data_IF_648445364356
#
_entry.id   IF_648445364356
#
_cell.length_a   1.000
_cell.length_b   1.000
_cell.length_c   1.000
_cell.angle_alpha   90.00
_cell.angle_beta   90.00
_cell.angle_gamma   90.00
#
_symmetry.space_group_name_H-M   'P 1'
#
loop_
_entity.id
_entity.type
_entity.pdbx_description
1 polymer ?
#
# COMPACT_ATOMS: atom_id res chain seq x y z
N UNK A 1 25.70 -8.44 24.85
CA UNK A 1 25.06 -7.30 24.11
C UNK A 1 24.27 -6.81 24.59
N UNK A 2 23.89 -5.26 24.53
CA UNK A 2 22.93 -4.35 24.98
C UNK A 2 21.51 -4.83 25.06
N UNK A 3 20.33 -4.55 25.56
CA UNK A 3 19.03 -4.38 25.15
C UNK A 3 18.74 -3.72 24.39
N UNK A 4 19.50 -2.77 23.51
CA UNK A 4 18.96 -1.65 22.84
C UNK A 4 19.33 -2.51 21.20
N UNK A 5 20.70 -3.51 21.29
CA UNK A 5 21.50 -4.35 19.85
C UNK A 5 20.01 -4.85 19.86
N UNK A 6 19.30 -5.76 20.65
CA UNK A 6 18.27 -7.09 20.63
C UNK A 6 16.95 -6.08 20.08
N UNK A 7 16.53 -4.92 20.54
CA UNK A 7 15.53 -4.27 20.46
C UNK A 7 15.36 -3.74 18.49
N UNK A 8 16.94 -3.16 18.50
CA UNK A 8 17.41 -2.68 16.78
C UNK A 8 17.10 -3.84 15.85
N UNK A 9 17.87 -5.09 16.31
CA UNK A 9 17.42 -6.50 15.39
C UNK A 9 16.44 -7.02 15.09
N UNK A 10 15.38 -6.69 16.69
CA UNK A 10 13.92 -7.31 16.16
C UNK A 10 13.20 -6.44 15.14
N UNK A 11 13.74 -5.04 15.27
CA UNK A 11 13.19 -4.26 15.00
C UNK A 11 13.43 -4.27 13.03
N UNK A 12 14.37 -4.54 13.05
CA UNK A 12 15.16 -5.38 11.35
C UNK A 12 14.32 -6.51 10.52
N UNK A 13 14.27 -7.30 11.89
CA UNK A 13 13.87 -8.64 11.28
C UNK A 13 12.18 -8.61 11.09
N UNK A 14 11.66 -7.49 11.93
CA UNK A 14 10.05 -7.29 11.51
C UNK A 14 10.29 -6.92 10.29
N UNK A 15 10.78 -5.59 9.67
CA UNK A 15 10.84 -5.44 8.86
C UNK A 15 10.99 -5.89 7.27
N UNK A 16 11.90 -6.74 7.84
CA UNK A 16 12.41 -8.00 6.52
C UNK A 16 11.08 -8.77 6.20
N UNK A 17 10.47 -9.07 7.84
CA UNK A 17 9.03 -10.51 7.51
C UNK A 17 8.07 -9.10 6.34
N UNK A 18 8.30 -8.36 6.89
CA UNK A 18 7.03 -7.14 6.16
C UNK A 18 7.31 -7.44 5.06
N UNK A 19 9.09 -6.87 4.44
CA UNK A 19 8.88 -6.69 3.05
C UNK A 19 8.85 -8.44 2.06
N UNK A 20 8.95 -9.43 2.85
CA UNK A 20 8.49 -10.43 1.94
C UNK A 20 7.27 -10.90 2.14
N UNK A 21 6.09 -10.55 3.18
CA UNK A 21 4.74 -10.24 2.87
C UNK A 21 4.16 -9.84 1.98
N UNK A 22 4.85 -8.37 1.64
CA UNK A 22 4.46 -7.67 0.23
C UNK A 22 5.03 -8.57 -0.85
N UNK A 23 6.10 -9.10 -0.71
CA UNK A 23 5.76 -9.93 -2.31
C UNK A 23 5.11 -11.02 -2.32
N UNK A 24 4.96 -11.80 -1.04
CA UNK A 24 3.69 -12.85 -1.16
C UNK A 24 2.59 -12.23 -1.79
N UNK A 25 2.24 -11.00 -1.04
CA UNK A 25 0.62 -10.87 -1.13
C UNK A 25 0.51 -10.06 -2.92
N UNK A 26 1.47 -9.44 -3.55
CA UNK A 26 1.71 -9.44 -4.85
C UNK A 26 1.34 -10.39 -5.89
N UNK A 27 2.61 -11.99 -5.03
CA UNK A 27 2.25 -13.25 -6.04
C UNK A 27 0.34 -13.64 -5.56
N UNK A 28 0.50 -13.28 -4.80
CA UNK A 28 -1.21 -14.28 -4.87
C UNK A 28 -2.06 -13.30 -5.50
N UNK A 29 -2.08 -11.72 -5.32
CA UNK A 29 -2.72 -11.31 -6.50
C UNK A 29 -3.14 -11.19 -7.68
N UNK A 30 -1.45 -11.68 -8.33
CA UNK A 30 -1.31 -12.35 -9.85
C UNK A 30 -2.18 -13.53 -10.10
N UNK A 31 -2.14 -14.35 -8.94
CA UNK A 31 -2.69 -15.59 -9.23
C UNK A 31 -4.36 -15.33 -9.09
N UNK A 32 -4.61 -14.74 -8.53
CA UNK A 32 -6.29 -14.36 -8.12
C UNK A 32 -6.64 -13.73 -9.78
N UNK A 33 -5.87 -12.77 -10.20
CA UNK A 33 -6.05 -12.47 -11.65
C UNK A 33 -6.12 -13.28 -12.59
N UNK A 34 -5.41 -14.34 -12.72
CA UNK A 34 -4.93 -15.68 -13.33
C UNK A 34 -6.39 -16.40 -13.54
N UNK A 35 -7.21 -16.75 -11.87
CA UNK A 35 -8.51 -16.62 -12.29
C UNK A 35 -9.51 -16.42 -12.16
N UNK A 36 -10.61 -17.06 -13.45
CA UNK A 36 -11.97 -16.40 -13.54
C UNK A 36 -12.76 -15.86 -13.11
N UNK A 37 -13.88 -14.73 -13.27
CA UNK A 37 -14.12 -13.79 -12.84
C UNK A 37 -14.82 -13.55 -11.28
N UNK A 38 -15.60 -14.78 -11.57
CA UNK A 38 -17.02 -14.98 -10.77
C UNK A 38 -16.82 -15.08 -8.80
N UNK A 39 -15.48 -16.23 -8.38
CA UNK A 39 -14.76 -16.65 -7.15
C UNK A 39 -14.15 -15.28 -6.94
N UNK A 40 -13.38 -14.88 -7.73
CA UNK A 40 -12.10 -14.10 -7.68
C UNK A 40 -11.99 -12.44 -7.08
N UNK A 41 -13.61 -12.06 -7.28
CA UNK A 41 -13.90 -10.89 -6.64
C UNK A 41 -13.72 -10.43 -5.40
N UNK A 42 -14.52 -11.02 -4.45
CA UNK A 42 -13.85 -10.52 -3.21
C UNK A 42 -12.66 -11.36 -2.27
N UNK A 43 -12.35 -12.25 -3.07
CA UNK A 43 -10.15 -12.46 -2.16
C UNK A 43 -9.55 -11.33 -3.35
N UNK A 44 -9.71 -10.77 -4.57
CA UNK A 44 -9.18 -9.83 -4.69
C UNK A 44 -9.29 -8.41 -4.06
N UNK A 45 -10.30 -7.77 -3.52
CA UNK A 45 -10.39 -6.93 -2.57
C UNK A 45 -10.07 -7.01 -1.15
N UNK A 46 -10.20 -8.60 -0.85
CA UNK A 46 -9.01 -9.35 0.40
C UNK A 46 -7.58 -9.06 0.13
N UNK A 47 -7.04 -9.07 -0.62
CA UNK A 47 -5.72 -9.23 -1.10
C UNK A 47 -5.63 -7.78 -1.54
N UNK A 48 -5.72 -6.61 -2.05
CA UNK A 48 -5.30 -5.16 -1.92
C UNK A 48 -5.50 -4.65 -0.63
N UNK A 49 -6.29 -4.78 0.29
CA UNK A 49 -6.74 -4.80 1.62
C UNK A 49 -5.79 -4.80 2.28
N UNK A 50 -5.56 -5.98 2.35
CA UNK A 50 -3.99 -6.83 2.99
C UNK A 50 -2.75 -6.08 2.68
N UNK A 51 -2.33 -5.77 1.29
CA UNK A 51 -1.28 -5.21 0.73
C UNK A 51 -1.32 -3.58 1.07
N UNK A 52 -2.14 -2.81 1.49
CA UNK A 52 -2.54 -1.22 2.01
C UNK A 52 -2.05 -1.20 3.34
N UNK A 53 -2.79 -2.46 4.35
CA UNK A 53 -2.27 -2.57 5.44
C UNK A 53 -1.31 -2.84 5.54
N UNK A 54 -0.34 -3.97 5.07
CA UNK A 54 1.38 -4.53 5.11
C UNK A 54 2.24 -2.98 5.06
N UNK A 55 1.74 -2.11 3.78
CA UNK A 55 2.64 -0.92 3.85
C UNK A 55 2.40 0.08 4.66
N UNK A 56 1.45 0.35 5.03
CA UNK A 56 1.29 1.60 6.08
C UNK A 56 1.72 1.04 7.64
N UNK A 57 1.70 -0.55 7.74
CA UNK A 57 2.54 -1.27 8.83
C UNK A 57 4.28 -0.62 9.04
N UNK A 58 4.70 -1.28 7.53
CA UNK A 58 5.90 -0.50 7.26
C UNK A 58 6.53 0.33 7.27
N UNK A 59 5.69 1.01 7.32
CA UNK A 59 5.61 2.70 7.07
C UNK A 59 5.53 3.19 8.79
N UNK A 60 4.59 2.66 9.63
CA UNK A 60 4.83 2.83 10.75
C UNK A 60 6.54 2.62 11.75
N UNK A 61 6.53 1.20 10.77
CA UNK A 61 7.93 0.60 11.41
C UNK A 61 9.08 1.26 11.21
N UNK A 62 9.31 2.08 10.00
CA UNK A 62 10.36 2.82 9.45
C UNK A 62 10.64 4.27 9.97
N UNK A 63 9.18 5.29 10.83
CA UNK A 63 9.15 6.21 11.66
C UNK A 63 8.12 6.97 11.07
N UNK A 64 7.73 6.52 9.54
CA UNK A 64 6.35 7.32 9.26
C UNK A 64 5.43 7.73 9.99
N UNK A 65 4.27 8.41 10.20
CA UNK A 65 3.17 8.13 10.83
C UNK A 65 2.01 7.81 9.33
N UNK A 66 0.67 7.48 9.99
CA UNK A 66 -0.09 7.10 8.53
C UNK A 66 -0.55 8.43 7.96
N UNK A 67 -0.77 9.82 8.41
CA UNK A 67 -1.18 11.05 8.35
C UNK A 67 0.24 11.34 6.74
N UNK A 68 1.57 11.19 7.01
CA UNK A 68 2.30 11.73 6.35
C UNK A 68 2.44 10.33 5.23
N UNK A 69 2.05 9.74 5.18
CA UNK A 69 1.98 8.76 4.43
C UNK A 69 1.19 8.97 3.54
N UNK A 70 -0.40 9.08 4.00
CA UNK A 70 -1.58 10.24 3.20
C UNK A 70 -1.36 11.38 2.62
N UNK A 71 -0.49 12.25 3.10
CA UNK A 71 0.07 13.76 3.14
C UNK A 71 0.82 13.63 1.62
N UNK A 72 1.51 12.24 1.74
CA UNK A 72 2.30 12.15 0.48
C UNK A 72 1.61 11.24 -0.95
N UNK A 73 1.44 10.58 -0.20
CA UNK A 73 0.04 9.71 -1.54
C UNK A 73 -1.17 10.94 -2.24
N UNK A 74 -1.42 12.07 -1.59
CA UNK A 74 -2.42 12.75 -1.83
C UNK A 74 -1.28 13.72 -2.52
N UNK A 75 0.08 14.23 -2.60
CA UNK A 75 0.76 15.25 -3.74
C UNK A 75 1.11 14.32 -4.85
N UNK A 76 1.33 13.08 -4.81
CA UNK A 76 1.43 12.02 -5.85
C UNK A 76 0.65 12.09 -6.64
N UNK A 77 -0.98 11.65 -6.09
CA UNK A 77 -1.81 12.07 -6.88
C UNK A 77 -2.10 13.47 -7.87
N UNK A 78 -1.67 14.51 -6.78
CA UNK A 78 -2.39 15.59 -7.85
C UNK A 78 -1.09 15.88 -8.55
N UNK A 79 -0.09 15.39 -8.84
CA UNK A 79 0.78 15.74 -10.13
C UNK A 79 0.72 14.48 -10.64
N UNK A 80 0.06 13.26 -10.53
CA UNK A 80 -0.49 12.84 -12.24
C UNK A 80 -2.06 13.07 -12.45
N UNK A 81 -2.31 14.06 -11.76
CA UNK A 81 -3.55 14.48 -12.18
C UNK A 81 -2.99 15.46 -13.05
N UNK A 82 -2.07 16.61 -12.56
CA UNK A 82 -1.73 17.62 -13.16
C UNK A 82 -0.84 17.47 -14.74
N UNK A 83 -0.09 16.10 -14.93
CA UNK A 83 0.74 15.73 -15.56
C UNK A 83 -0.73 14.55 -16.87
N UNK A 84 -1.80 14.67 -16.34
CA UNK A 84 -2.83 14.31 -17.16
C UNK A 84 -2.03 12.62 -17.60
N UNK A 85 -1.76 11.60 -16.68
CA UNK A 85 -1.38 10.28 -16.67
C UNK A 85 -2.48 9.74 -17.22
N UNK A 86 -1.92 8.49 -17.98
CA UNK A 86 -2.72 8.05 -18.90
C UNK A 86 -4.18 7.01 -17.90
N UNK A 87 -3.80 6.76 -16.41
CA UNK A 87 -4.88 6.35 -15.66
C UNK A 87 -5.56 7.91 -15.74
N UNK A 88 -5.10 8.82 -15.50
CA UNK A 88 -6.12 10.34 -15.12
C UNK A 88 -7.27 10.20 -16.11
N UNK A 89 -6.27 10.04 -17.45
CA UNK A 89 -6.96 10.20 -18.91
C UNK A 89 -8.43 9.34 -19.41
N UNK A 90 -8.13 7.83 -18.34
CA UNK A 90 -8.71 7.06 -19.08
C UNK A 90 -9.46 6.75 -17.50
N UNK A 91 -10.45 7.27 -17.08
CA UNK A 91 -11.29 6.95 -16.59
C UNK A 91 -11.41 8.11 -15.27
N UNK A 92 -10.82 8.83 -14.90
CA UNK A 92 -10.10 10.03 -13.71
C UNK A 92 -9.83 9.08 -12.59
N UNK A 93 -9.45 7.90 -12.28
CA UNK A 93 -9.42 7.64 -11.08
C UNK A 93 -8.45 8.01 -10.38
N UNK A 94 -7.08 8.67 -10.65
CA UNK A 94 -6.94 9.56 -9.68
C UNK A 94 -6.74 10.25 -9.10
N UNK A 95 -8.40 11.65 -9.51
CA UNK A 95 -9.30 12.37 -9.09
C UNK A 95 -9.81 11.57 -8.31
N UNK A 96 -10.41 10.22 -8.37
CA UNK A 96 -11.75 9.65 -7.75
C UNK A 96 -10.51 9.73 -6.42
N UNK A 97 -9.49 8.29 -6.21
CA UNK A 97 -8.78 8.63 -5.00
C UNK A 97 -8.17 9.57 -4.33
N UNK A 98 -7.68 10.63 -5.12
CA UNK A 98 -7.74 11.84 -4.38
C UNK A 98 -8.75 12.17 -3.71
N UNK A 99 -10.23 12.52 -4.14
CA UNK A 99 -11.18 12.55 -3.11
C UNK A 99 -11.67 11.88 -2.25
N UNK A 100 -11.41 10.46 -2.33
CA UNK A 100 -11.81 9.52 -0.78
C UNK A 100 -10.13 9.84 0.11
N UNK A 101 -9.45 9.97 -0.46
CA UNK A 101 -8.44 10.21 0.87
C UNK A 101 -8.46 11.52 1.55
N UNK A 102 -9.34 12.77 0.35
CA UNK A 102 -9.58 14.07 1.35
C UNK A 102 -10.25 14.18 2.21
N UNK A 103 -11.58 13.24 1.96
CA UNK A 103 -12.49 12.97 2.98
C UNK A 103 -12.80 12.00 4.14
N UNK A 104 -11.57 11.78 4.23
CA UNK A 104 -11.08 10.80 5.30
C UNK A 104 -10.67 11.70 6.36
N UNK A 105 -9.62 12.76 6.23
CA UNK A 105 -9.10 13.35 6.75
C UNK A 105 -10.07 14.90 7.43
#
# INVERSE_FOLDING_TARGET
MKHEDFKIMSNIKIIEELKANIICIIGDLYKLFAKGSNVAQNSILECISGAIILLYVLGGRIGYSHLEIDDEMKKKLKLGIIEEDDIEKDGKDLSKLYNHLKERN
#
